data_IF_091853708749
#
_entry.id   IF_091853708749
#
_cell.length_a   1.000
_cell.length_b   1.000
_cell.length_c   1.000
_cell.angle_alpha   90.00
_cell.angle_beta   90.00
_cell.angle_gamma   90.00
#
_symmetry.space_group_name_H-M   'P 1'
#
loop_
_entity.id
_entity.type
_entity.pdbx_description
1 polymer ?
#
# COMPACT_ATOMS: atom_id res chain seq x y z
N UNK A 1 -15.63 -11.94 -14.71
CA UNK A 1 -14.65 -13.16 -14.74
C UNK A 1 -14.26 -13.42 -13.24
N UNK A 2 -13.84 -14.77 -13.63
CA UNK A 2 -13.11 -15.42 -12.62
C UNK A 2 -11.31 -15.70 -12.70
N UNK A 3 -10.90 -15.60 -11.74
CA UNK A 3 -9.52 -15.77 -11.73
C UNK A 3 -8.89 -17.19 -11.74
N UNK A 4 -8.51 -18.10 -12.00
CA UNK A 4 -8.03 -19.17 -12.90
C UNK A 4 -7.55 -19.68 -11.64
N UNK A 5 -7.12 -20.77 -11.13
CA UNK A 5 -6.00 -21.15 -10.19
C UNK A 5 -4.59 -20.54 -10.45
N UNK A 6 -4.06 -21.24 -11.71
CA UNK A 6 -2.79 -20.52 -12.46
C UNK A 6 -2.60 -18.94 -12.05
N UNK A 7 -3.55 -18.61 -11.97
CA UNK A 7 -3.11 -17.05 -12.07
C UNK A 7 -3.01 -16.41 -10.38
N UNK A 8 -4.19 -17.31 -9.78
CA UNK A 8 -3.99 -16.94 -8.32
C UNK A 8 -2.33 -17.48 -8.10
N UNK A 9 -2.00 -19.11 -8.24
CA UNK A 9 -0.89 -18.97 -7.92
C UNK A 9 -0.09 -18.29 -8.31
N UNK A 10 0.15 -17.56 -9.35
CA UNK A 10 1.09 -16.23 -9.43
C UNK A 10 0.80 -15.14 -8.67
N UNK A 11 -0.13 -14.78 -8.26
CA UNK A 11 -0.41 -13.53 -7.37
C UNK A 11 0.66 -14.07 -6.33
N UNK A 12 0.22 -15.67 -5.94
CA UNK A 12 0.68 -15.93 -4.22
C UNK A 12 2.16 -15.89 -4.79
N UNK A 13 3.54 -15.99 -5.81
CA UNK A 13 4.10 -16.19 -5.67
C UNK A 13 4.93 -15.18 -5.82
N UNK A 14 4.55 -13.98 -6.96
CA UNK A 14 4.70 -12.42 -6.38
C UNK A 14 4.60 -11.82 -4.89
N UNK A 15 3.85 -12.33 -4.53
CA UNK A 15 3.39 -11.80 -2.79
C UNK A 15 4.61 -11.98 -2.42
N UNK A 16 5.40 -13.18 -2.41
CA UNK A 16 6.50 -14.17 -1.49
C UNK A 16 7.50 -13.68 -2.07
N UNK A 17 7.64 -12.44 -1.57
CA UNK A 17 9.02 -11.23 -1.98
C UNK A 17 9.82 -10.68 -0.66
N UNK A 18 10.90 -11.04 -0.75
CA UNK A 18 11.62 -10.41 0.40
C UNK A 18 11.75 -8.86 0.28
N UNK A 19 11.84 -8.04 1.38
CA UNK A 19 12.47 -6.79 2.00
C UNK A 19 14.20 -6.70 1.39
N UNK A 20 14.47 -5.60 1.42
CA UNK A 20 16.51 -5.37 0.79
C UNK A 20 17.19 -6.12 2.58
N UNK A 21 16.80 -6.15 3.12
CA UNK A 21 17.06 -6.98 4.60
C UNK A 21 17.00 -8.42 4.58
N UNK A 22 16.35 -9.03 3.96
CA UNK A 22 15.97 -10.55 3.86
C UNK A 22 15.13 -10.77 4.57
N UNK A 23 14.19 -9.86 5.15
CA UNK A 23 12.88 -10.46 5.48
C UNK A 23 11.84 -10.45 5.15
N UNK A 24 10.49 -11.27 5.46
CA UNK A 24 9.74 -11.63 4.11
C UNK A 24 8.49 -10.05 4.38
N UNK A 25 8.31 -9.33 3.35
CA UNK A 25 7.34 -7.83 3.58
C UNK A 25 6.24 -8.56 3.42
N UNK A 26 5.59 -9.65 3.52
CA UNK A 26 3.89 -9.92 3.43
C UNK A 26 3.87 -11.81 4.62
N UNK A 27 2.81 -11.83 5.27
CA UNK A 27 3.07 -12.54 6.21
C UNK A 27 1.96 -13.39 6.20
N UNK A 28 1.65 -14.32 6.40
CA UNK A 28 0.43 -15.55 6.37
C UNK A 28 -0.31 -14.81 8.03
N UNK A 29 -1.62 -13.95 7.83
CA UNK A 29 -2.60 -13.00 9.00
C UNK A 29 -2.17 -11.84 8.76
N UNK A 30 -1.66 -10.75 7.64
CA UNK A 30 -1.79 -9.85 7.77
C UNK A 30 -3.35 -9.44 6.92
N UNK A 31 -3.73 -8.14 7.05
CA UNK A 31 -4.74 -7.81 6.78
C UNK A 31 -4.64 -7.14 5.20
N UNK A 32 -5.54 -8.04 4.01
CA UNK A 32 -5.03 -7.35 3.06
C UNK A 32 -6.40 -6.53 2.64
N UNK A 33 -6.26 -5.54 1.06
CA UNK A 33 -7.30 -5.06 0.66
C UNK A 33 -7.12 -4.99 -0.65
N UNK A 34 -8.30 -5.50 -1.04
CA UNK A 34 -8.03 -5.61 -2.74
C UNK A 34 -8.43 -4.50 -3.37
N UNK A 35 -8.18 -3.76 -4.31
CA UNK A 35 -8.82 -2.67 -4.63
C UNK A 35 -8.87 -2.97 -6.20
N UNK A 36 -9.79 -1.98 -6.94
CA UNK A 36 -9.73 -1.70 -8.68
C UNK A 36 -9.25 -0.38 -8.63
N UNK A 37 -7.80 -0.54 -9.43
CA UNK A 37 -8.07 0.68 -9.89
C UNK A 37 -7.46 1.13 -11.39
N UNK A 38 -7.63 2.21 -11.60
CA UNK A 38 -7.64 2.55 -13.59
C UNK A 38 -8.31 3.72 -13.94
N UNK A 39 -7.28 4.03 -14.51
CA UNK A 39 -6.83 5.45 -15.39
C UNK A 39 -7.26 5.44 -16.99
N UNK A 40 -7.23 3.97 -17.54
CA UNK A 40 -7.55 3.69 -19.10
C UNK A 40 -8.50 2.70 -18.93
N UNK A 41 -9.66 3.19 -19.92
CA UNK A 41 -10.68 2.33 -19.98
C UNK A 41 -10.43 1.04 -20.18
N UNK A 42 -9.22 0.38 -20.81
CA UNK A 42 -9.47 -0.75 -21.15
C UNK A 42 -8.72 -1.67 -20.54
N UNK A 43 -7.41 -1.00 -19.42
CA UNK A 43 -6.77 -1.98 -18.43
C UNK A 43 -7.70 -2.20 -16.89
N UNK A 44 -7.61 -2.66 -16.59
CA UNK A 44 -7.96 -3.05 -14.89
C UNK A 44 -6.60 -3.22 -14.17
N UNK A 45 -6.25 -2.54 -12.85
CA UNK A 45 -5.42 -3.15 -12.25
C UNK A 45 -5.83 -3.14 -10.90
N UNK A 46 -5.59 -4.76 -10.32
CA UNK A 46 -6.06 -5.09 -8.95
C UNK A 46 -4.95 -4.80 -8.20
N UNK A 47 -5.12 -3.67 -7.19
CA UNK A 47 -3.89 -3.42 -5.92
C UNK A 47 -4.18 -4.12 -4.93
N UNK A 48 -3.00 -4.82 -4.05
CA UNK A 48 -3.17 -5.14 -2.89
C UNK A 48 -2.43 -4.74 -1.98
N UNK A 49 -3.26 -4.04 -0.73
CA UNK A 49 -2.75 -3.16 0.10
C UNK A 49 -2.79 -4.11 1.20
N UNK A 50 -1.48 -4.23 2.01
CA UNK A 50 -1.56 -4.08 3.75
C UNK A 50 -1.65 -3.16 4.31
N UNK A 51 -2.86 -3.70 5.04
CA UNK A 51 -3.25 -2.54 5.93
C UNK A 51 -2.71 -2.53 7.65
N UNK A 52 -2.21 -4.06 7.68
CA UNK A 52 -1.38 -3.94 9.03
C UNK A 52 0.28 -2.67 9.04
N UNK A 53 0.28 -2.65 7.63
CA UNK A 53 1.62 -1.89 7.36
C UNK A 53 1.21 -0.45 7.30
N UNK A 54 -0.15 0.13 7.12
CA UNK A 54 -0.51 1.52 6.79
C UNK A 54 -0.83 1.76 7.82
N UNK A 55 -0.25 1.98 9.18
CA UNK A 55 -0.38 3.54 9.81
C UNK A 55 0.63 4.50 9.21
N UNK A 56 -0.05 5.36 8.48
CA UNK A 56 0.68 6.67 7.88
C UNK A 56 0.90 7.42 9.30
N UNK A 57 2.00 7.57 9.77
CA UNK A 57 2.05 8.18 10.45
C UNK A 57 2.63 9.65 10.27
N UNK A 58 1.81 10.71 9.83
CA UNK A 58 1.83 11.77 9.52
C UNK A 58 2.79 12.83 9.81
N UNK A 59 3.60 13.05 9.36
CA UNK A 59 4.94 13.87 10.09
C UNK A 59 4.06 14.93 10.98
N UNK A 60 4.70 15.05 12.45
CA UNK A 60 4.70 16.00 12.74
C UNK A 60 4.18 17.03 12.49
N UNK A 61 3.36 18.19 12.77
CA UNK A 61 3.19 19.53 12.08
C UNK A 61 4.35 20.89 12.49
N UNK A 62 5.07 21.25 11.11
CA UNK A 62 6.07 22.11 11.93
C UNK A 62 6.33 23.16 12.84
N UNK A 63 7.11 22.57 13.66
CA UNK A 63 6.72 23.69 15.09
C UNK A 63 6.49 25.26 15.04
N UNK A 64 7.50 25.60 13.37
CA UNK A 64 7.38 27.02 13.70
C UNK A 64 6.70 27.40 12.36
N UNK A 65 5.94 26.77 12.28
CA UNK A 65 4.60 27.25 11.21
C UNK A 65 3.23 26.73 11.98
N UNK A 66 2.33 27.92 11.78
CA UNK A 66 0.81 28.37 12.05
C UNK A 66 -0.10 27.87 10.89
N UNK A 67 -0.19 26.86 10.62
CA UNK A 67 -1.28 26.03 10.08
C UNK A 67 -2.68 26.90 9.81
N UNK A 68 -2.90 27.58 10.67
CA UNK A 68 -4.22 28.06 10.74
C UNK A 68 -3.99 29.62 9.84
N UNK A 69 -3.01 30.14 9.75
CA UNK A 69 -2.39 31.60 9.38
C UNK A 69 -1.62 31.47 8.04
N UNK A 70 -1.11 30.10 7.96
CA UNK A 70 -0.17 29.91 6.79
C UNK A 70 0.84 31.00 6.79
N UNK A 71 1.66 31.00 8.27
CA UNK A 71 2.35 32.06 8.67
C UNK A 71 3.92 31.43 9.35
N UNK A 72 4.86 31.69 9.00
CA UNK A 72 6.14 31.00 10.08
C UNK A 72 6.37 32.26 11.15
N UNK A 73 5.99 31.16 12.41
CA UNK A 73 6.41 32.58 13.70
C UNK A 73 7.49 32.80 13.71
N UNK A 74 7.68 34.11 14.04
CA UNK A 74 8.80 34.74 14.19
C UNK A 74 9.29 34.21 15.56
#
# INVERSE_FOLDING_TARGET
>A
MKLTQDVIDKIQEAMNHTKKDGSMNWQDGDEIEVNLAGTFAADRFIVIKNKTKDPVVSAAPHPNYDYEKKEWKK
#
